data_IF_961938985907
#
_entry.id   IF_961938985907
#
_cell.length_a   1.000
_cell.length_b   1.000
_cell.length_c   1.000
_cell.angle_alpha   90.00
_cell.angle_beta   90.00
_cell.angle_gamma   90.00
#
_symmetry.space_group_name_H-M   'P 1'
#
loop_
_entity.id
_entity.type
_entity.pdbx_description
1 polymer ?
#
# COMPACT_ATOMS: atom_id res chain seq x y z
N UNK A 1 11.44 27.03 -37.83
CA UNK A 1 10.87 26.01 -38.30
C UNK A 1 11.11 24.77 -36.93
N UNK A 2 10.75 24.28 -36.16
CA UNK A 2 11.02 23.31 -35.24
C UNK A 2 11.43 22.05 -35.80
N UNK A 3 12.73 21.29 -35.78
CA UNK A 3 12.55 20.06 -36.36
C UNK A 3 13.27 18.94 -34.62
N UNK A 4 11.93 18.33 -34.70
CA UNK A 4 12.60 16.88 -34.07
C UNK A 4 13.21 15.41 -34.34
N UNK A 5 14.47 15.55 -34.24
CA UNK A 5 15.11 14.21 -34.51
C UNK A 5 15.02 13.12 -33.55
N UNK A 6 14.26 12.79 -32.57
CA UNK A 6 13.85 11.50 -31.93
C UNK A 6 12.72 12.36 -30.65
N UNK A 7 11.77 11.41 -30.50
CA UNK A 7 10.59 11.15 -29.36
C UNK A 7 10.85 10.00 -28.48
N UNK A 8 11.13 10.51 -27.22
CA UNK A 8 11.07 9.18 -26.07
C UNK A 8 9.66 9.56 -25.58
N UNK A 9 9.14 8.20 -25.18
CA UNK A 9 8.02 7.70 -24.31
C UNK A 9 8.17 7.92 -22.75
N UNK A 10 7.74 9.00 -22.05
CA UNK A 10 8.07 9.02 -20.50
C UNK A 10 7.25 8.04 -20.03
N UNK A 11 7.33 7.83 -18.79
CA UNK A 11 6.91 6.79 -17.78
C UNK A 11 5.08 7.13 -18.25
N UNK A 12 4.34 8.64 -18.40
CA UNK A 12 3.39 8.58 -18.59
C UNK A 12 2.60 9.26 -17.23
N UNK A 13 1.31 9.80 -16.93
CA UNK A 13 0.20 9.54 -15.68
C UNK A 13 0.28 11.26 -15.37
N UNK A 14 0.30 11.25 -14.07
CA UNK A 14 -0.10 12.52 -13.64
C UNK A 14 1.48 13.40 -12.64
N UNK A 15 1.54 14.51 -12.88
CA UNK A 15 2.47 15.05 -12.13
C UNK A 15 1.77 15.14 -10.31
N UNK A 16 2.75 14.35 -9.60
CA UNK A 16 2.91 14.67 -8.20
C UNK A 16 2.44 15.78 -7.53
N UNK A 17 1.44 15.55 -6.63
CA UNK A 17 0.68 16.52 -6.17
C UNK A 17 -0.18 17.48 -6.97
N UNK A 18 -0.63 16.72 -7.80
CA UNK A 18 -2.03 17.28 -8.47
C UNK A 18 -3.17 16.25 -7.90
N UNK A 19 -2.93 15.39 -7.15
CA UNK A 19 -4.36 14.74 -6.49
C UNK A 19 -3.89 15.11 -4.93
N UNK A 20 -4.71 14.61 -3.98
CA UNK A 20 -4.27 14.35 -2.34
C UNK A 20 -3.40 13.21 -2.05
N UNK A 21 -2.82 13.72 -0.90
CA UNK A 21 -1.65 12.52 -0.30
C UNK A 21 -2.73 11.20 0.00
N UNK A 22 -1.87 10.57 0.31
CA UNK A 22 -2.41 8.68 0.42
C UNK A 22 -1.53 8.36 1.14
N UNK A 23 -2.04 7.00 1.78
CA UNK A 23 -1.17 6.17 2.84
C UNK A 23 -0.96 4.90 2.89
N UNK A 24 0.16 4.49 1.96
CA UNK A 24 -0.14 2.97 1.55
C UNK A 24 0.29 2.14 2.32
N UNK A 25 -0.61 1.18 2.81
CA UNK A 25 0.06 -0.22 3.72
C UNK A 25 1.21 -0.94 3.51
N UNK A 26 2.02 -0.84 3.52
CA UNK A 26 3.68 -1.66 2.89
C UNK A 26 3.92 -2.60 3.68
N UNK A 27 4.28 -3.70 3.09
CA UNK A 27 4.36 -4.97 3.44
C UNK A 27 5.79 -6.14 3.62
N UNK A 28 6.50 -5.17 3.16
CA UNK A 28 7.01 -5.85 2.01
C UNK A 28 7.43 -7.09 0.80
N UNK A 29 5.63 -7.33 0.41
CA UNK A 29 5.77 -7.80 -0.67
C UNK A 29 5.66 -6.86 -2.04
N UNK A 30 5.70 -8.00 -2.94
CA UNK A 30 5.69 -6.83 -4.37
C UNK A 30 4.25 -6.07 -4.17
N UNK A 31 3.04 -7.03 -4.23
CA UNK A 31 1.86 -6.13 -4.11
C UNK A 31 1.23 -4.65 -3.79
N UNK A 32 2.31 -4.35 -2.23
CA UNK A 32 2.53 -3.33 -1.96
C UNK A 32 2.93 -1.94 -2.33
N UNK A 33 4.17 -2.60 -3.15
CA UNK A 33 4.94 -1.66 -3.78
C UNK A 33 4.70 -1.22 -4.86
N UNK A 34 3.94 -2.13 -5.54
CA UNK A 34 3.10 -2.10 -7.07
C UNK A 34 1.67 -1.10 -6.90
N UNK A 35 0.83 -1.21 -5.62
CA UNK A 35 -0.30 -0.65 -5.43
C UNK A 35 0.24 1.05 -5.20
N UNK A 36 1.59 1.08 -4.24
CA UNK A 36 1.82 2.29 -4.21
C UNK A 36 2.11 3.66 -5.35
N UNK A 37 3.42 2.46 -6.42
CA UNK A 37 3.49 3.02 -7.49
C UNK A 37 2.28 3.62 -8.44
N UNK A 38 1.33 2.42 -8.20
CA UNK A 38 0.06 2.93 -9.48
C UNK A 38 -0.52 4.45 -8.87
N UNK A 39 -0.42 5.09 -7.50
CA UNK A 39 -1.29 6.15 -7.39
C UNK A 39 -0.48 6.90 -7.27
N UNK A 40 1.22 6.71 -7.02
CA UNK A 40 2.15 7.83 -7.91
C UNK A 40 2.14 8.58 -9.22
N UNK A 41 1.62 7.07 -9.93
CA UNK A 41 1.60 7.33 -11.29
C UNK A 41 0.11 8.19 -11.71
N UNK A 42 -0.72 8.21 -10.56
CA UNK A 42 -2.00 9.14 -10.65
C UNK A 42 -1.55 10.47 -10.10
N UNK A 43 -0.96 10.58 -9.49
CA UNK A 43 -0.25 12.09 -9.31
C UNK A 43 -0.35 12.64 -7.27
N UNK A 44 -0.99 11.15 -7.18
CA UNK A 44 -0.82 11.19 -5.48
C UNK A 44 0.64 11.53 -4.94
N UNK A 45 0.56 11.88 -3.53
CA UNK A 45 1.94 11.88 -2.85
C UNK A 45 1.90 10.81 -1.70
N UNK A 46 2.50 9.56 -1.79
CA UNK A 46 2.30 8.74 -1.17
C UNK A 46 2.90 8.10 0.23
N UNK A 47 2.90 8.40 0.85
CA UNK A 47 3.28 8.15 2.38
C UNK A 47 2.98 6.50 2.71
N UNK A 48 3.56 5.95 3.22
CA UNK A 48 4.24 4.39 3.94
C UNK A 48 3.90 4.61 5.37
N UNK A 49 2.78 3.11 5.40
CA UNK A 49 2.56 2.99 6.41
C UNK A 49 3.04 1.51 7.22
N UNK A 50 3.75 0.87 7.87
CA UNK A 50 4.30 -0.12 7.91
C UNK A 50 3.77 -0.52 9.31
N UNK A 51 3.11 -1.77 9.68
CA UNK A 51 2.92 -2.63 10.69
C UNK A 51 3.90 -3.73 11.19
N UNK A 52 4.33 -3.83 12.15
CA UNK A 52 5.55 -4.55 12.56
C UNK A 52 4.56 -5.42 13.24
N UNK A 53 4.83 -6.68 12.36
CA UNK A 53 3.70 -7.63 13.46
C UNK A 53 4.27 -8.95 14.02
N UNK A 54 5.85 -8.07 14.61
CA UNK A 54 6.55 -9.25 15.52
C UNK A 54 7.35 -10.59 14.78
N UNK A 55 6.84 -10.87 13.72
CA UNK A 55 7.44 -11.75 12.79
C UNK A 55 9.18 -11.17 12.45
N UNK A 56 10.10 -11.68 12.21
CA UNK A 56 11.50 -11.52 11.47
C UNK A 56 11.41 -11.05 9.79
N UNK A 57 10.38 -10.24 9.75
CA UNK A 57 10.45 -9.18 8.38
C UNK A 57 10.99 -8.03 8.87
N UNK A 58 12.42 -7.50 8.56
CA UNK A 58 13.11 -6.80 8.45
C UNK A 58 12.64 -5.58 8.44
N UNK A 59 12.41 -4.71 9.35
CA UNK A 59 11.76 -3.57 9.10
C UNK A 59 12.85 -2.67 7.91
N UNK A 60 14.17 -3.04 7.67
CA UNK A 60 14.75 -2.67 6.69
C UNK A 60 14.51 -2.64 5.64
N UNK A 61 14.28 -3.97 5.35
CA UNK A 61 13.83 -4.73 3.38
C UNK A 61 12.57 -3.86 3.53
N UNK A 62 11.58 -3.66 4.16
CA UNK A 62 10.50 -2.86 3.89
C UNK A 62 10.59 -1.46 3.42
N UNK A 63 11.66 -0.89 4.77
CA UNK A 63 11.87 0.35 4.27
C UNK A 63 12.42 0.84 2.78
N UNK A 64 13.61 -0.10 3.04
CA UNK A 64 14.16 -0.11 1.06
C UNK A 64 13.48 -0.60 0.24
N UNK A 65 12.68 -0.98 0.21
CA UNK A 65 11.40 -1.48 -1.05
C UNK A 65 10.95 -0.09 -0.78
N UNK A 66 10.12 0.32 -0.23
CA UNK A 66 9.58 1.73 0.02
C UNK A 66 10.62 2.78 -0.97
N UNK A 67 11.72 3.14 -0.11
CA UNK A 67 12.73 4.38 -0.56
C UNK A 67 13.33 3.82 -2.06
N UNK A 68 13.11 2.62 -2.22
CA UNK A 68 13.31 2.49 -3.73
C UNK A 68 12.22 3.26 -4.82
N UNK A 69 11.06 2.73 -4.57
CA UNK A 69 10.14 3.22 -5.22
C UNK A 69 10.06 4.53 -4.92
N UNK A 70 9.91 5.21 -3.49
CA UNK A 70 10.25 6.76 -3.54
C UNK A 70 11.06 7.22 -4.28
N UNK A 71 12.24 6.94 -4.48
CA UNK A 71 13.53 7.51 -5.13
C UNK A 71 13.36 7.48 -6.60
N UNK A 72 12.98 6.42 -6.89
CA UNK A 72 12.79 6.61 -8.47
C UNK A 72 11.91 6.97 -8.97
N UNK A 73 10.33 7.09 -8.54
CA UNK A 73 9.24 7.72 -8.94
C UNK A 73 8.91 9.30 -8.36
N UNK A 74 9.14 9.20 -7.27
CA UNK A 74 8.47 10.77 -6.35
C UNK A 74 9.84 11.38 -5.38
N UNK A 75 10.66 11.52 -5.76
CA UNK A 75 12.00 11.99 -5.32
C UNK A 75 11.93 13.15 -5.29
N UNK A 76 11.38 14.34 -5.66
CA UNK A 76 10.98 15.43 -5.96
C UNK A 76 10.10 15.70 -4.46
N UNK A 77 9.19 15.23 -3.59
CA UNK A 77 8.35 15.02 -2.58
C UNK A 77 8.84 14.42 -1.81
N UNK A 78 8.43 15.04 -0.52
CA UNK A 78 9.19 14.85 0.99
C UNK A 78 8.10 13.71 1.39
N UNK A 79 8.22 12.75 1.26
CA UNK A 79 6.71 11.48 2.19
C UNK A 79 7.39 11.17 3.73
N UNK A 80 6.58 10.35 3.97
CA UNK A 80 6.80 10.12 5.54
C UNK A 80 6.72 8.22 5.49
N UNK A 81 7.48 7.62 6.35
CA UNK A 81 7.38 6.45 6.59
C UNK A 81 7.04 6.08 8.26
N UNK A 82 5.75 5.60 8.66
CA UNK A 82 5.34 5.72 9.79
C UNK A 82 5.72 4.16 9.96
N UNK A 83 6.62 3.52 10.89
CA UNK A 83 6.07 2.07 11.23
C UNK A 83 5.51 1.93 12.75
N UNK A 84 4.52 0.95 12.82
CA UNK A 84 3.51 0.72 14.05
C UNK A 84 3.92 -0.40 14.85
N UNK A 85 4.13 -0.53 16.00
CA UNK A 85 4.25 -1.70 16.42
C UNK A 85 2.80 -2.43 16.72
N UNK A 86 2.79 -3.75 15.90
CA UNK A 86 1.50 -4.49 16.33
C UNK A 86 1.29 -5.55 17.10
N UNK A 87 2.51 -5.79 17.58
CA UNK A 87 2.90 -7.24 18.16
C UNK A 87 2.14 -7.60 19.10
N UNK A 88 1.72 -6.58 19.91
CA UNK A 88 0.50 -6.83 20.97
C UNK A 88 -1.03 -6.97 20.48
N UNK A 89 -1.14 -6.04 19.54
CA UNK A 89 -2.03 -7.01 18.47
C UNK A 89 -2.74 -8.26 17.91
N UNK A 90 -1.07 -8.56 17.57
CA UNK A 90 -0.94 -9.84 17.48
C UNK A 90 -1.39 -10.75 17.94
N UNK A 91 -0.48 -10.71 19.61
CA UNK A 91 -1.06 -11.68 20.51
C UNK A 91 -2.16 -11.54 20.92
N UNK A 92 -3.01 -10.65 21.08
CA UNK A 92 -3.92 -10.73 21.72
C UNK A 92 -5.66 -11.13 20.80
N UNK A 93 -5.02 -11.38 19.27
CA UNK A 93 -5.39 -11.70 18.08
C UNK A 93 -5.36 -13.49 18.13
N UNK A 94 -3.78 -13.77 18.51
CA UNK A 94 -3.57 -14.99 18.37
C UNK A 94 -4.66 -16.03 19.70
N UNK A 95 -4.50 -15.10 20.85
CA UNK A 95 -5.36 -15.84 22.03
C UNK A 95 -6.53 -15.99 21.88
N UNK A 96 -7.18 -15.26 21.38
CA UNK A 96 -8.79 -14.98 21.58
C UNK A 96 -9.31 -14.74 20.28
N UNK A 97 -9.58 -15.20 19.42
CA UNK A 97 -9.94 -15.09 17.66
C UNK A 97 -9.46 -16.23 16.89
N UNK A 98 -11.00 -17.01 16.72
CA UNK A 98 -11.07 -18.41 15.94
C UNK A 98 -10.05 -17.82 14.75
N UNK A 99 -8.87 -19.08 14.19
CA UNK A 99 -7.73 -19.20 13.64
C UNK A 99 -8.58 -18.73 11.74
N UNK A 100 -9.20 -19.39 11.58
CA UNK A 100 -10.10 -18.94 10.37
C UNK A 100 -10.82 -17.50 9.98
N UNK A 101 -10.75 -16.83 11.37
CA UNK A 101 -11.38 -15.29 10.62
C UNK A 101 -9.77 -14.19 11.50
N UNK A 102 -8.91 -14.54 12.11
CA UNK A 102 -7.58 -13.90 12.54
C UNK A 102 -6.84 -12.95 11.08
N UNK A 103 -7.07 -13.78 10.18
CA UNK A 103 -6.44 -12.70 8.87
C UNK A 103 -7.38 -11.48 8.56
N UNK A 104 -8.60 -11.67 8.89
CA UNK A 104 -10.27 -10.50 8.40
C UNK A 104 -9.39 -9.70 10.02
N UNK A 105 -9.67 -10.26 11.44
CA UNK A 105 -9.38 -9.31 12.03
C UNK A 105 -8.18 -8.64 12.47
N UNK A 106 -7.29 -9.36 12.18
CA UNK A 106 -5.51 -8.35 11.75
C UNK A 106 -6.10 -7.04 10.95
N UNK A 107 -6.71 -7.52 9.41
CA UNK A 107 -6.81 -6.30 8.99
C UNK A 107 -7.69 -5.42 8.98
N UNK A 108 -8.84 -5.62 9.93
CA UNK A 108 -10.17 -4.56 10.72
C UNK A 108 -8.69 -3.80 11.47
N UNK A 109 -8.03 -4.23 12.35
CA UNK A 109 -7.45 -3.20 13.63
C UNK A 109 -6.10 -2.67 12.57
N UNK A 110 -5.67 -3.33 11.76
CA UNK A 110 -4.52 -2.65 10.44
C UNK A 110 -5.40 -1.43 10.06
N UNK A 111 -6.36 -1.44 9.07
CA UNK A 111 -6.84 -0.72 8.33
C UNK A 111 -7.59 0.79 9.31
N UNK A 112 -8.23 0.30 10.39
CA UNK A 112 -8.71 1.25 11.34
C UNK A 112 -7.36 2.15 12.44
N UNK A 113 -6.13 1.55 12.38
CA UNK A 113 -4.88 2.09 13.40
C UNK A 113 -4.49 3.07 12.26
N UNK A 114 -4.27 2.49 10.59
CA UNK A 114 -3.92 3.22 9.45
C UNK A 114 -5.32 4.61 9.31
N UNK A 115 -6.52 4.65 9.33
CA UNK A 115 -7.52 5.33 9.24
C UNK A 115 -7.11 6.81 10.57
N UNK A 116 -6.64 6.17 11.78
CA UNK A 116 -6.07 7.23 12.66
C UNK A 116 -4.99 7.60 12.25
N UNK A 117 -4.05 7.00 11.73
CA UNK A 117 -2.70 8.03 11.08
C UNK A 117 -3.01 9.08 10.27
N UNK A 118 -4.03 8.43 9.11
CA UNK A 118 -4.64 9.05 7.67
C UNK A 118 -4.79 10.57 8.07
N UNK A 119 -6.25 10.44 9.60
CA UNK A 119 -6.69 11.73 9.75
C UNK A 119 -5.73 12.52 10.36
N UNK A 120 -4.84 11.96 11.51
CA UNK A 120 -3.47 12.88 11.82
C UNK A 120 -2.55 13.47 11.11
N UNK A 121 -2.46 12.58 9.82
CA UNK A 121 -1.41 13.58 8.76
C UNK A 121 -2.62 14.39 7.98
N UNK A 122 -3.39 14.39 7.63
CA UNK A 122 -4.48 14.82 6.65
C UNK A 122 -4.69 14.35 5.35
N UNK A 123 -4.29 13.30 5.44
CA UNK A 123 -3.87 12.12 4.15
C UNK A 123 -5.61 11.65 3.91
N UNK A 124 -6.05 11.49 2.91
CA UNK A 124 -7.25 11.40 2.42
C UNK A 124 -7.90 9.56 2.35
N UNK A 125 -6.65 9.08 1.71
CA UNK A 125 -7.23 7.48 1.52
C UNK A 125 -6.13 6.64 2.16
N UNK A 126 -6.61 5.97 2.65
CA UNK A 126 -5.41 4.17 2.42
C UNK A 126 -5.31 3.84 1.48
N UNK A 127 -4.28 3.10 0.89
CA UNK A 127 -3.79 2.23 -0.16
C UNK A 127 -3.35 0.89 0.27
N UNK A 128 -4.04 0.28 -0.22
CA UNK A 128 -3.32 -1.34 0.31
C UNK A 128 -3.18 -2.27 -1.26
N UNK A 129 -2.63 -3.09 -1.41
CA UNK A 129 -1.97 -4.32 -2.06
C UNK A 129 -3.13 -5.25 -2.05
N UNK A 130 -4.01 -4.91 -2.05
CA UNK A 130 -5.22 -6.33 -2.00
C UNK A 130 -5.68 -6.71 -3.32
N UNK A 131 -6.14 -8.01 -3.86
CA UNK A 131 -6.41 -8.23 -5.25
C UNK A 131 -7.67 -9.40 -4.76
N UNK A 132 -8.36 -9.19 -5.37
CA UNK A 132 -9.65 -10.20 -5.35
C UNK A 132 -9.16 -11.34 -5.38
N UNK A 133 -9.76 -12.16 -4.45
CA UNK A 133 -9.66 -13.78 -4.66
C UNK A 133 -8.07 -14.69 -4.45
N UNK A 134 -6.84 -13.54 -4.39
CA UNK A 134 -6.02 -14.19 -4.40
C UNK A 134 -5.55 -14.71 -3.17
N UNK A 135 -6.01 -14.32 -1.75
CA UNK A 135 -5.82 -15.51 -0.87
C UNK A 135 -7.75 -15.63 -0.47
N UNK A 136 -7.36 -16.50 0.71
CA UNK A 136 -8.74 -16.94 1.84
C UNK A 136 -9.64 -15.24 2.19
N UNK A 137 -8.80 -14.45 2.84
CA UNK A 137 -8.76 -13.05 3.32
C UNK A 137 -9.22 -11.99 2.40
N UNK A 138 -9.38 -12.25 1.07
CA UNK A 138 -9.30 -11.39 -0.53
C UNK A 138 -11.04 -12.05 -1.00
N UNK A 139 -11.62 -12.45 -0.19
CA UNK A 139 -13.26 -12.10 -0.69
C UNK A 139 -14.08 -11.20 -0.90
N UNK A 140 -15.28 -10.98 -1.53
CA UNK A 140 -15.64 -9.84 -1.72
C UNK A 140 -16.63 -9.58 -0.08
N UNK A 141 -16.62 -10.71 0.09
CA UNK A 141 -17.67 -10.38 2.15
C UNK A 141 -16.65 -10.37 3.00
N UNK A 142 -15.39 -10.40 2.83
CA UNK A 142 -14.31 -10.57 3.89
C UNK A 142 -13.87 -8.87 3.48
N UNK A 143 -13.80 -8.19 2.23
CA UNK A 143 -12.91 -6.93 1.83
C UNK A 143 -14.06 -6.08 2.50
N UNK A 144 -15.60 -6.27 2.38
CA UNK A 144 -16.37 -5.56 3.22
C UNK A 144 -16.16 -4.95 4.66
N UNK A 145 -16.25 -6.47 5.00
CA UNK A 145 -15.92 -6.63 6.40
C UNK A 145 -14.84 -5.49 6.98
N UNK A 146 -13.54 -5.69 6.47
CA UNK A 146 -12.78 -4.95 5.95
C UNK A 146 -12.48 -3.50 6.03
N UNK A 147 -13.51 -2.86 5.38
CA UNK A 147 -14.09 -1.84 4.55
C UNK A 147 -14.54 -0.99 5.89
N UNK A 148 -15.85 -1.84 6.66
CA UNK A 148 -16.46 -1.29 7.80
C UNK A 148 -15.84 -0.88 8.83
N UNK A 149 -14.13 -1.12 9.01
CA UNK A 149 -13.46 -1.29 10.18
C UNK A 149 -12.64 0.23 9.87
N UNK A 150 -12.88 0.68 8.45
CA UNK A 150 -11.80 1.82 8.52
C UNK A 150 -12.64 3.22 8.06
N UNK A 151 -12.70 4.31 8.79
CA UNK A 151 -13.08 5.68 8.78
C UNK A 151 -12.47 6.45 7.52
N UNK A 152 -11.62 5.71 6.84
CA UNK A 152 -10.52 6.45 5.89
C UNK A 152 -11.24 6.12 4.52
N UNK A 153 -11.12 6.39 3.38
CA UNK A 153 -11.08 5.52 2.15
C UNK A 153 -10.44 4.83 1.50
N UNK A 154 -10.60 3.38 1.30
CA UNK A 154 -9.66 2.75 0.73
C UNK A 154 -9.61 2.25 -0.34
N UNK A 155 -8.49 2.78 -0.47
CA UNK A 155 -7.91 2.10 -2.25
C UNK A 155 -6.97 1.16 -2.26
N UNK A 156 -7.62 0.33 -3.67
CA UNK A 156 -7.47 -1.26 -4.09
C UNK A 156 -6.89 -1.01 -5.35
N UNK A 157 -5.95 -0.87 -6.12
CA UNK A 157 -5.33 -1.03 -7.19
C UNK A 157 -5.25 -1.88 -8.20
N UNK A 158 -4.82 -3.27 -7.22
CA UNK A 158 -5.05 -4.40 -7.90
C UNK A 158 -6.19 -5.01 -7.57
N UNK A 159 -7.04 -4.61 -7.47
CA UNK A 159 -8.31 -5.43 -6.95
C UNK A 159 -8.80 -6.48 -8.17
N UNK A 160 -8.44 -6.25 -9.58
CA UNK A 160 -8.83 -6.82 -10.45
C UNK A 160 -7.50 -7.36 -11.14
N UNK A 161 -6.80 -7.42 -10.45
CA UNK A 161 -4.82 -7.84 -10.97
C UNK A 161 -4.70 -8.98 -10.69
N UNK A 162 -4.56 -9.97 -11.80
CA UNK A 162 -4.35 -11.45 -11.47
C UNK A 162 -2.32 -11.14 -10.86
N UNK A 163 -1.58 -12.45 -10.72
CA UNK A 163 -0.41 -12.19 -9.43
C UNK A 163 0.02 -12.50 -10.54
N UNK A 164 0.30 -12.30 -12.25
CA UNK A 164 1.64 -12.31 -13.21
C UNK A 164 1.42 -10.85 -13.46
N UNK A 165 0.35 -10.09 -13.73
CA UNK A 165 0.27 -8.96 -13.90
C UNK A 165 0.92 -8.10 -13.01
N UNK A 166 0.70 -8.07 -11.49
CA UNK A 166 1.14 -8.02 -10.50
C UNK A 166 2.95 -7.80 -10.00
N UNK A 167 3.43 -9.10 -10.44
CA UNK A 167 4.75 -9.28 -10.57
C UNK A 167 5.24 -8.87 -11.83
N UNK A 168 4.64 -8.62 -13.37
CA UNK A 168 5.39 -8.64 -14.44
C UNK A 168 5.40 -6.42 -14.09
N UNK A 169 4.84 -5.80 -13.42
CA UNK A 169 4.62 -4.19 -12.96
C UNK A 169 5.98 -4.40 -11.86
N UNK A 170 5.77 -4.97 -11.11
CA UNK A 170 7.14 -5.13 -10.09
C UNK A 170 8.31 -5.38 -10.72
N UNK A 171 9.09 -6.32 -11.45
CA UNK A 171 10.10 -6.48 -12.37
C UNK A 171 10.12 -4.98 -12.70
N UNK A 172 9.06 -4.58 -13.75
CA UNK A 172 9.11 -3.20 -14.45
C UNK A 172 9.82 -2.33 -13.65
N UNK A 173 8.91 -1.77 -12.39
CA UNK A 173 9.75 -0.87 -11.82
C UNK A 173 10.72 -0.96 -10.85
N UNK A 174 10.96 -2.34 -10.91
CA UNK A 174 12.85 -2.46 -9.94
C UNK A 174 11.86 -3.25 -8.50
N UNK A 175 11.37 -3.62 -8.07
CA UNK A 175 10.65 -3.88 -7.17
C UNK A 175 10.74 -5.77 -6.31
#
# INVERSE_FOLDING_TARGET
MMLVKARHAGIGGYPIGTQEDVLSLISGGFDSGVSSYMLIRRGSRVHYCFFNLARTVHEIGVKQMAYHIWQRYSASHKVRFIAINFEGVVGEILEKVDNGQMGVVLKRMMVRAASKVAQRFNIEAIVTGEALGQVSSQTLTNLRLIDEAADALVLRPLITHDKEQIIAMAKEIGN
#
